data_IF_206613094309
#
_entry.id   IF_206613094309
#
_cell.length_a   1.000
_cell.length_b   1.000
_cell.length_c   1.000
_cell.angle_alpha   90.00
_cell.angle_beta   90.00
_cell.angle_gamma   90.00
#
_symmetry.space_group_name_H-M   'P 1'
#
loop_
_entity.id
_entity.type
_entity.pdbx_description
1 polymer ?
#
# COMPACT_ATOMS: atom_id res chain seq x y z
N UNK A 1 13.52 0.29 -12.56
CA UNK A 1 12.33 -0.11 -11.77
C UNK A 1 13.07 -1.69 -12.41
N UNK A 2 13.43 -2.67 -11.50
CA UNK A 2 13.55 -4.00 -11.67
C UNK A 2 11.70 -4.60 -12.27
N UNK A 3 12.08 -5.16 -13.03
CA UNK A 3 10.57 -5.93 -13.86
C UNK A 3 10.42 -7.35 -12.76
N UNK A 4 9.47 -7.71 -12.00
CA UNK A 4 9.36 -8.96 -11.37
C UNK A 4 8.51 -9.77 -12.31
N UNK A 5 8.45 -10.98 -11.59
CA UNK A 5 7.47 -11.80 -11.95
C UNK A 5 5.71 -11.26 -11.63
N UNK A 6 5.31 -11.46 -12.61
CA UNK A 6 3.68 -10.98 -12.21
C UNK A 6 2.75 -12.05 -11.99
N UNK A 7 2.22 -11.89 -10.59
CA UNK A 7 1.16 -12.66 -10.75
C UNK A 7 -0.39 -11.90 -10.22
N UNK A 8 -1.41 -12.47 -10.46
CA UNK A 8 -2.53 -12.38 -10.11
C UNK A 8 -3.48 -13.22 -9.23
N UNK A 9 -3.89 -11.77 -8.27
CA UNK A 9 -4.96 -11.78 -7.05
C UNK A 9 -6.34 -11.92 -7.79
N UNK A 10 -7.12 -12.50 -8.19
CA UNK A 10 -8.65 -12.78 -8.35
C UNK A 10 -8.51 -11.83 -9.68
N UNK A 11 -8.41 -10.38 -9.51
CA UNK A 11 -8.27 -9.99 -10.97
C UNK A 11 -7.63 -8.45 -10.58
N UNK A 12 -6.50 -8.29 -9.77
CA UNK A 12 -5.50 -7.34 -9.45
C UNK A 12 -4.05 -8.01 -9.81
N UNK A 13 -3.57 -7.28 -10.78
CA UNK A 13 -2.18 -7.81 -11.44
C UNK A 13 -1.27 -7.36 -9.88
N UNK A 14 -0.43 -8.00 -9.76
CA UNK A 14 0.89 -7.69 -8.57
C UNK A 14 2.24 -8.51 -9.31
N UNK A 15 3.31 -7.41 -9.70
CA UNK A 15 4.63 -7.34 -10.30
C UNK A 15 4.32 -7.25 -11.98
N UNK A 16 5.36 -7.35 -12.30
CA UNK A 16 5.29 -7.31 -14.42
C UNK A 16 5.30 -5.98 -14.62
N UNK A 17 5.64 -4.72 -13.89
CA UNK A 17 4.97 -3.25 -14.06
C UNK A 17 3.94 -2.90 -13.96
N UNK A 18 2.93 -3.81 -13.37
CA UNK A 18 1.37 -3.30 -12.54
C UNK A 18 1.55 -2.41 -12.10
N UNK A 19 0.41 -1.57 -11.42
CA UNK A 19 0.27 -0.36 -10.51
C UNK A 19 0.36 -1.13 -9.17
N UNK A 20 1.00 -0.44 -8.40
CA UNK A 20 1.45 -0.72 -6.91
C UNK A 20 0.15 -0.96 -6.01
N UNK A 21 -0.28 -2.25 -5.98
CA UNK A 21 -1.47 -2.54 -5.32
C UNK A 21 -1.11 -2.46 -3.79
N UNK A 22 -2.15 -1.73 -3.30
CA UNK A 22 -2.71 -1.27 -1.95
C UNK A 22 -3.57 -2.43 -1.17
N UNK A 23 -2.52 -3.03 0.12
CA UNK A 23 -3.33 -4.01 0.52
C UNK A 23 -3.79 -3.45 2.20
N UNK A 24 -5.04 -3.82 3.04
CA UNK A 24 -4.80 -3.47 4.16
C UNK A 24 -5.34 -4.93 4.85
N UNK A 25 -5.85 -5.06 6.14
CA UNK A 25 -6.10 -5.63 6.88
C UNK A 25 -7.33 -5.56 7.89
N UNK A 26 -8.09 -6.69 7.90
CA UNK A 26 -9.20 -6.97 8.65
C UNK A 26 -8.92 -6.86 10.24
N UNK A 27 -9.56 -5.98 11.41
CA UNK A 27 -9.35 -5.96 12.97
C UNK A 27 -10.89 -6.67 13.51
N UNK A 28 -11.24 -7.24 12.47
CA UNK A 28 -13.07 -7.57 13.18
C UNK A 28 -12.40 -9.27 13.37
N UNK A 29 -13.22 -9.77 13.82
CA UNK A 29 -13.01 -11.30 14.44
C UNK A 29 -13.87 -11.63 13.22
N UNK A 30 -12.91 -12.37 12.55
CA UNK A 30 -13.13 -13.01 10.60
C UNK A 30 -14.29 -14.34 10.95
N UNK A 31 -14.57 -14.70 12.39
CA UNK A 31 -15.91 -15.71 12.35
C UNK A 31 -17.42 -14.67 12.41
N UNK A 32 -17.34 -13.34 12.17
CA UNK A 32 -17.98 -12.67 12.34
C UNK A 32 -18.03 -12.32 10.73
N UNK A 33 -18.52 -12.77 10.00
CA UNK A 33 -18.66 -12.79 8.43
C UNK A 33 -19.45 -11.48 8.26
N UNK A 34 -20.45 -10.99 9.02
CA UNK A 34 -20.96 -9.70 8.50
C UNK A 34 -20.42 -8.36 9.36
N UNK A 35 -19.61 -8.30 9.94
CA UNK A 35 -18.97 -7.34 10.77
C UNK A 35 -17.55 -7.09 9.64
N UNK A 36 -17.02 -8.12 9.24
CA UNK A 36 -15.79 -8.36 8.52
C UNK A 36 -16.53 -7.93 7.40
N UNK A 37 -16.96 -8.43 6.28
CA UNK A 37 -17.65 -7.40 5.17
C UNK A 37 -18.46 -6.32 5.30
N UNK A 38 -18.43 -5.74 6.20
CA UNK A 38 -18.73 -4.38 6.24
C UNK A 38 -17.57 -3.17 6.57
N UNK A 39 -16.48 -4.07 7.21
CA UNK A 39 -15.21 -3.60 7.35
C UNK A 39 -14.68 -3.49 5.93
N UNK A 40 -14.38 -4.41 4.75
CA UNK A 40 -14.22 -4.56 3.50
C UNK A 40 -14.48 -3.63 2.75
N UNK A 41 -16.38 -3.37 3.16
CA UNK A 41 -16.34 -2.29 2.02
C UNK A 41 -15.91 -1.16 2.26
N UNK A 42 -16.22 -0.76 3.74
CA UNK A 42 -15.21 1.00 4.07
C UNK A 42 -13.81 0.64 3.19
N UNK A 43 -13.10 -0.38 3.54
CA UNK A 43 -11.58 -0.23 2.75
C UNK A 43 -11.62 -0.45 1.16
N UNK A 44 -12.70 -0.71 0.80
CA UNK A 44 -12.94 -0.41 -0.47
C UNK A 44 -12.94 0.33 -0.98
N UNK A 45 -14.50 1.31 -0.71
CA UNK A 45 -14.70 2.79 -0.60
C UNK A 45 -13.52 3.88 -0.31
N UNK A 46 -13.01 3.23 0.50
CA UNK A 46 -11.23 3.77 1.10
C UNK A 46 -10.18 3.75 -0.21
N UNK A 47 -10.73 2.93 -1.27
CA UNK A 47 -9.49 2.47 -2.34
C UNK A 47 -8.81 1.81 -2.12
N UNK A 48 -8.66 0.28 -1.03
CA UNK A 48 -7.58 -0.88 -1.38
C UNK A 48 -8.53 -1.44 -2.20
N UNK A 49 -7.05 -2.60 -2.48
CA UNK A 49 -6.89 -3.29 -4.00
C UNK A 49 -7.54 -4.70 -3.10
N UNK A 50 -6.51 -5.08 -2.38
CA UNK A 50 -6.82 -6.25 -1.80
C UNK A 50 -6.65 -6.71 0.02
N UNK A 51 -7.72 -7.47 0.53
CA UNK A 51 -7.39 -7.35 1.83
C UNK A 51 -7.42 -8.57 2.55
N UNK A 52 -6.83 -8.41 3.59
CA UNK A 52 -6.13 -9.29 4.73
C UNK A 52 -7.35 -10.26 5.40
N UNK A 53 -7.61 -11.07 5.65
CA UNK A 53 -8.27 -11.75 6.96
C UNK A 53 -7.38 -12.66 7.71
N UNK A 54 -7.44 -12.25 9.07
CA UNK A 54 -6.83 -13.70 9.84
C UNK A 54 -7.78 -14.37 10.17
N UNK A 55 -6.95 -15.91 10.11
CA UNK A 55 -7.50 -17.23 9.89
C UNK A 55 -6.74 -18.45 11.33
N UNK A 56 -7.63 -17.60 12.47
CA UNK A 56 -6.91 -18.69 13.89
C UNK A 56 -7.59 -19.81 13.92
N UNK A 57 -8.59 -20.08 12.92
CA UNK A 57 -8.91 -21.72 13.54
C UNK A 57 -10.31 -21.74 12.39
N UNK A 58 -10.68 -23.02 12.28
CA UNK A 58 -11.49 -23.97 11.53
C UNK A 58 -13.25 -22.85 11.41
N UNK A 59 -13.52 -22.13 12.39
CA UNK A 59 -14.98 -21.82 12.29
C UNK A 59 -14.03 -20.09 11.53
N UNK A 60 -13.25 -19.70 11.72
CA UNK A 60 -12.97 -18.60 10.80
C UNK A 60 -12.41 -18.87 9.24
N UNK A 61 -11.62 -19.87 8.89
CA UNK A 61 -11.85 -20.60 7.99
C UNK A 61 -13.41 -20.60 7.11
N UNK A 62 -14.08 -21.15 7.73
CA UNK A 62 -15.45 -21.42 6.85
C UNK A 62 -16.34 -20.27 6.92
N UNK A 63 -16.15 -19.26 8.04
CA UNK A 63 -17.04 -17.98 7.62
C UNK A 63 -16.25 -17.34 6.30
N UNK A 64 -14.84 -17.81 5.87
CA UNK A 64 -14.21 -17.16 4.64
C UNK A 64 -15.38 -17.07 3.39
N UNK A 65 -16.13 -18.77 3.60
CA UNK A 65 -17.29 -18.79 2.40
C UNK A 65 -18.03 -17.63 1.76
N UNK A 66 -18.44 -17.23 3.33
CA UNK A 66 -19.51 -15.69 3.13
C UNK A 66 -18.49 -14.64 2.57
N UNK A 67 -17.57 -14.38 3.34
CA UNK A 67 -16.67 -13.32 2.74
C UNK A 67 -16.30 -13.36 1.95
N UNK A 68 -15.71 -13.98 1.17
CA UNK A 68 -15.12 -14.24 -0.17
C UNK A 68 -16.19 -14.24 -1.32
N UNK A 69 -17.56 -15.39 -0.91
CA UNK A 69 -18.59 -14.87 -2.20
C UNK A 69 -19.32 -13.29 -1.83
N UNK A 70 -19.15 -12.69 -1.27
CA UNK A 70 -19.85 -10.91 -1.02
C UNK A 70 -18.44 -9.70 -1.39
N UNK A 71 -17.22 -10.19 -1.04
CA UNK A 71 -16.29 -9.39 -1.02
C UNK A 71 -16.19 -8.56 -2.24
N UNK A 72 -16.19 -7.16 -2.24
CA UNK A 72 -15.80 -6.49 -3.32
C UNK A 72 -14.26 -6.40 -3.79
N UNK A 73 -13.57 -6.74 -2.91
CA UNK A 73 -11.93 -6.99 -2.71
C UNK A 73 -11.09 -8.42 -2.86
N UNK A 74 -10.30 -9.01 -3.80
CA UNK A 74 -9.87 -9.78 -3.44
C UNK A 74 -9.69 -10.21 -2.10
N UNK A 75 -9.38 -11.74 -1.42
CA UNK A 75 -9.45 -12.20 -0.08
C UNK A 75 -8.12 -12.49 0.06
N UNK A 76 -7.49 -12.01 1.13
CA UNK A 76 -6.00 -13.04 1.56
C UNK A 76 -6.53 -13.65 2.62
N UNK A 77 -6.06 -15.02 2.81
CA UNK A 77 -6.01 -15.69 4.14
C UNK A 77 -4.62 -15.42 4.48
N UNK A 78 -4.70 -15.61 5.85
CA UNK A 78 -3.50 -15.45 7.29
C UNK A 78 -3.13 -16.67 7.64
N UNK A 79 -2.55 -17.38 7.17
CA UNK A 79 -2.17 -18.52 8.09
C UNK A 79 -0.96 -18.66 8.67
N UNK A 80 -1.04 -18.71 9.87
CA UNK A 80 0.60 -19.46 10.58
C UNK A 80 1.06 -20.48 10.61
N UNK A 81 0.31 -21.33 11.55
CA UNK A 81 1.01 -22.89 11.77
C UNK A 81 0.34 -24.04 11.25
N UNK A 82 -0.96 -23.86 10.98
CA UNK A 82 -1.91 -25.10 10.80
C UNK A 82 -2.37 -25.05 9.24
N UNK A 83 -1.81 -26.04 8.21
CA UNK A 83 -1.56 -26.69 6.77
C UNK A 83 -2.93 -26.62 6.97
N UNK A 84 -4.03 -27.18 7.64
CA UNK A 84 -5.44 -27.85 7.45
C UNK A 84 -6.35 -26.14 7.48
N UNK A 85 -6.05 -25.07 8.53
CA UNK A 85 -6.56 -24.04 8.22
C UNK A 85 -6.60 -23.52 6.49
N UNK A 86 -4.83 -23.43 6.20
CA UNK A 86 -5.02 -23.13 4.72
C UNK A 86 -6.35 -24.56 3.24
N UNK A 87 -5.63 -25.27 3.58
CA UNK A 87 -6.87 -26.34 2.68
C UNK A 87 -8.18 -25.42 2.91
N UNK A 88 -8.78 -25.10 4.28
CA UNK A 88 -10.15 -24.88 4.39
C UNK A 88 -10.21 -23.85 3.52
N UNK A 89 -9.50 -22.62 3.89
CA UNK A 89 -9.23 -21.22 3.43
C UNK A 89 -9.47 -21.44 1.88
N UNK A 90 -8.89 -22.21 1.24
CA UNK A 90 -8.94 -22.67 -0.13
C UNK A 90 -10.13 -22.93 -0.55
N UNK A 91 -10.40 -23.99 0.12
CA UNK A 91 -12.15 -24.47 -0.29
C UNK A 91 -12.60 -23.38 -0.25
N UNK A 92 -13.13 -22.16 0.57
CA UNK A 92 -14.04 -21.10 1.13
C UNK A 92 -13.70 -20.19 -0.05
N UNK A 93 -12.96 -20.43 -1.24
CA UNK A 93 -12.72 -19.38 -2.41
C UNK A 93 -11.49 -17.89 -1.78
N UNK A 94 -10.85 -18.27 -0.96
CA UNK A 94 -10.09 -17.02 -1.06
C UNK A 94 -8.89 -16.91 -2.18
N UNK A 95 -8.67 -15.74 -2.41
CA UNK A 95 -7.79 -15.45 -3.63
C UNK A 95 -6.38 -15.50 -3.63
N UNK A 96 -6.03 -15.66 -2.40
CA UNK A 96 -4.83 -15.58 -2.12
C UNK A 96 -4.25 -16.58 -0.71
N UNK A 97 -3.46 -16.75 -0.85
CA UNK A 97 -2.32 -17.20 0.97
C UNK A 97 -1.44 -16.40 1.27
N UNK A 98 -1.26 -15.74 2.53
CA UNK A 98 -0.45 -15.81 3.37
C UNK A 98 0.46 -16.95 4.28
N UNK A 99 1.67 -17.64 4.20
CA UNK A 99 1.68 -18.75 4.81
C UNK A 99 3.44 -18.53 4.91
N UNK A 100 3.90 -19.12 5.78
CA UNK A 100 5.35 -19.65 5.74
C UNK A 100 5.57 -20.95 5.51
N UNK A 101 5.98 -21.67 4.49
CA UNK A 101 6.02 -23.28 4.25
C UNK A 101 6.60 -23.92 5.24
N UNK A 102 7.78 -23.53 5.96
CA UNK A 102 8.62 -23.96 7.15
C UNK A 102 7.72 -24.51 8.41
N UNK A 103 6.64 -23.26 8.69
CA UNK A 103 5.94 -23.57 9.57
C UNK A 103 4.95 -23.67 9.70
N UNK A 104 4.24 -24.91 8.86
CA UNK A 104 2.88 -25.75 8.59
C UNK A 104 3.47 -26.87 8.58
N UNK A 105 4.67 -27.59 8.93
CA UNK A 105 4.86 -29.02 9.20
C UNK A 105 5.69 -29.35 8.07
N UNK A 106 5.88 -30.98 7.82
CA UNK A 106 6.76 -31.56 6.95
C UNK A 106 6.16 -31.77 5.33
N UNK A 107 7.26 -31.92 4.46
CA UNK A 107 6.84 -31.85 3.40
C UNK A 107 5.43 -31.92 2.80
N UNK A 108 5.18 -33.21 3.17
CA UNK A 108 3.94 -33.31 2.82
C UNK A 108 2.82 -32.78 3.08
N UNK A 109 2.51 -31.81 3.90
CA UNK A 109 1.67 -30.48 4.34
C UNK A 109 2.03 -29.82 3.67
N UNK A 110 3.60 -29.06 3.28
CA UNK A 110 3.78 -28.35 2.11
C UNK A 110 3.11 -28.30 0.61
N UNK A 111 3.27 -29.55 0.33
CA UNK A 111 3.11 -30.28 -0.79
C UNK A 111 1.14 -30.55 -1.26
N UNK A 112 0.66 -30.70 -0.02
CA UNK A 112 -0.84 -30.98 0.21
C UNK A 112 -1.65 -29.37 -0.33
N UNK A 113 -1.03 -28.30 0.82
CA UNK A 113 -1.13 -26.93 0.38
C UNK A 113 -0.75 -26.70 -1.15
N UNK A 114 0.47 -26.72 -2.03
CA UNK A 114 0.79 -26.36 -2.73
C UNK A 114 -0.16 -26.86 -3.89
N UNK A 115 -0.95 -28.28 -4.16
CA UNK A 115 -1.63 -28.84 -4.81
C UNK A 115 -2.54 -28.46 -4.92
N UNK A 116 -3.51 -28.04 -3.68
CA UNK A 116 -4.74 -27.39 -3.46
C UNK A 116 -4.55 -25.96 -4.21
N UNK A 117 -3.82 -25.26 -3.70
CA UNK A 117 -3.42 -23.61 -4.21
C UNK A 117 -3.17 -23.91 -5.88
N UNK A 118 -2.30 -24.93 -6.35
CA UNK A 118 -2.07 -24.90 -7.72
C UNK A 118 -3.60 -25.20 -8.41
N UNK A 119 -4.26 -26.10 -7.96
CA UNK A 119 -5.48 -26.64 -8.83
C UNK A 119 -6.56 -25.23 -9.03
N UNK A 120 -6.49 -24.45 -7.95
CA UNK A 120 -7.09 -22.80 -8.16
C UNK A 120 -6.44 -21.48 -8.47
N UNK A 121 -5.07 -21.76 -9.30
CA UNK A 121 -4.38 -20.80 -9.81
C UNK A 121 -4.01 -19.23 -8.46
N UNK A 122 -4.26 -19.98 -6.88
CA UNK A 122 -4.28 -19.39 -5.82
C UNK A 122 -2.28 -18.62 -5.90
N UNK A 123 -1.92 -17.60 -5.76
CA UNK A 123 -0.49 -17.36 -5.32
C UNK A 123 -0.59 -17.32 -3.76
N UNK A 124 0.49 -17.75 -3.55
CA UNK A 124 1.26 -17.65 -2.15
C UNK A 124 2.05 -16.56 -1.81
N UNK A 125 2.27 -16.05 -0.79
CA UNK A 125 2.71 -14.84 0.33
C UNK A 125 3.36 -15.65 1.05
N UNK A 126 4.77 -16.03 0.93
CA UNK A 126 5.47 -15.87 2.27
C UNK A 126 5.84 -14.85 2.77
N UNK A 127 5.86 -14.81 4.28
CA UNK A 127 5.51 -13.50 4.98
C UNK A 127 7.09 -13.38 6.13
N UNK A 128 7.96 -13.53 6.06
CA UNK A 128 8.92 -13.30 6.90
C UNK A 128 9.12 -12.08 8.11
N UNK A 129 8.97 -11.88 9.17
CA UNK A 129 9.48 -10.72 10.10
C UNK A 129 10.60 -11.56 10.95
N UNK A 130 11.03 -9.84 11.11
CA UNK A 130 12.23 -10.55 12.28
C UNK A 130 12.59 -11.62 13.36
N UNK A 131 10.85 -11.67 14.08
CA UNK A 131 10.51 -12.15 15.13
C UNK A 131 10.22 -14.03 14.66
N UNK A 132 10.09 -14.28 13.51
CA UNK A 132 9.72 -15.54 12.60
C UNK A 132 10.97 -16.37 12.09
N UNK A 133 12.05 -15.64 11.94
CA UNK A 133 13.39 -16.29 11.13
C UNK A 133 14.01 -17.65 11.76
N UNK A 134 14.65 -18.64 11.26
CA UNK A 134 14.14 -20.07 12.05
C UNK A 134 15.56 -19.85 12.93
N UNK A 135 15.70 -20.97 13.74
CA UNK A 135 16.71 -20.71 14.62
C UNK A 135 18.25 -20.92 14.26
N UNK A 136 18.48 -21.76 13.33
CA UNK A 136 19.50 -22.19 12.43
C UNK A 136 20.18 -20.94 11.94
N UNK A 137 19.11 -20.23 10.92
CA UNK A 137 19.57 -19.20 10.80
C UNK A 137 19.79 -18.17 11.67
N UNK A 138 19.25 -17.64 12.77
CA UNK A 138 19.41 -17.19 13.71
C UNK A 138 21.18 -17.00 14.04
N UNK A 139 21.21 -18.58 14.52
CA UNK A 139 22.46 -18.83 14.95
C UNK A 139 23.75 -18.33 13.87
N UNK A 140 23.57 -18.58 12.63
CA UNK A 140 24.47 -18.55 11.41
C UNK A 140 25.15 -16.75 10.86
N UNK A 141 23.40 -15.89 11.59
CA UNK A 141 23.96 -14.69 10.97
C UNK A 141 23.99 -13.86 12.55
N UNK A 142 23.94 -14.52 13.66
CA UNK A 142 24.18 -13.76 15.21
C UNK A 142 22.68 -12.93 15.63
N UNK A 143 21.42 -13.34 14.79
CA UNK A 143 20.62 -12.26 14.79
C UNK A 143 19.69 -12.05 14.11
N UNK A 144 18.75 -11.50 14.01
CA UNK A 144 17.40 -11.35 12.42
C UNK A 144 18.33 -9.97 12.23
N UNK A 145 19.23 -10.47 11.03
CA UNK A 145 20.03 -9.61 10.03
C UNK A 145 19.29 -9.09 8.96
N UNK A 146 19.04 -8.44 8.20
CA UNK A 146 18.66 -8.26 7.20
C UNK A 146 18.87 -9.43 6.16
N UNK A 147 20.20 -10.00 6.13
CA UNK A 147 20.77 -11.11 5.72
C UNK A 147 20.28 -12.86 6.15
N UNK A 148 19.80 -12.55 7.45
CA UNK A 148 18.91 -13.53 8.04
C UNK A 148 17.57 -13.71 7.47
N UNK A 149 16.90 -12.66 7.48
CA UNK A 149 15.26 -12.31 7.11
C UNK A 149 14.93 -13.16 5.24
N UNK A 150 16.07 -12.55 4.88
CA UNK A 150 16.18 -12.59 3.45
C UNK A 150 16.28 -14.16 3.23
N UNK A 151 17.32 -14.81 3.72
CA UNK A 151 18.00 -16.25 3.59
C UNK A 151 16.47 -16.95 4.19
N UNK A 152 15.81 -17.05 4.78
CA UNK A 152 14.64 -17.15 5.35
C UNK A 152 13.62 -17.27 5.30
N UNK A 153 13.54 -16.27 4.05
CA UNK A 153 12.36 -15.71 2.85
C UNK A 153 12.96 -17.03 1.71
N UNK A 154 13.78 -16.53 1.05
CA UNK A 154 15.10 -17.97 -0.03
C UNK A 154 14.52 -19.19 0.51
N UNK A 155 14.80 -19.42 2.05
CA UNK A 155 14.60 -20.59 2.11
C UNK A 155 12.92 -21.46 1.85
N UNK A 156 12.08 -20.40 2.41
CA UNK A 156 10.29 -20.78 2.16
C UNK A 156 10.27 -20.91 0.80
N UNK A 157 11.10 -20.20 -0.11
CA UNK A 157 11.13 -19.75 -1.39
C UNK A 157 11.56 -21.39 -1.81
N UNK A 158 12.38 -22.07 -1.50
CA UNK A 158 12.79 -22.92 -2.12
C UNK A 158 11.88 -24.04 -1.69
N UNK A 159 11.38 -24.32 -0.57
CA UNK A 159 10.58 -25.45 0.12
C UNK A 159 8.97 -25.14 -1.05
N UNK A 160 8.33 -24.12 -1.89
CA UNK A 160 7.40 -23.67 -2.75
C UNK A 160 8.02 -24.19 -4.16
N UNK A 161 9.24 -23.55 -4.55
CA UNK A 161 9.97 -24.37 -5.71
C UNK A 161 10.04 -25.56 -6.20
N UNK A 162 10.55 -26.96 -4.60
CA UNK A 162 10.46 -27.83 -4.94
C UNK A 162 9.22 -28.80 -5.25
N UNK A 163 8.37 -27.97 -5.25
CA UNK A 163 6.96 -28.84 -5.27
C UNK A 163 6.31 -27.86 -6.71
N UNK A 164 7.12 -27.28 -7.56
CA UNK A 164 7.07 -26.60 -8.99
C UNK A 164 6.26 -25.89 -8.92
N UNK A 165 6.12 -24.83 -8.02
CA UNK A 165 5.05 -23.65 -7.37
C UNK A 165 5.92 -22.29 -7.53
N UNK A 166 5.47 -21.35 -8.38
CA UNK A 166 6.28 -20.53 -8.67
C UNK A 166 5.31 -18.93 -8.75
N UNK A 167 4.14 -18.94 -8.35
CA UNK A 167 2.95 -18.07 -7.92
C UNK A 167 3.00 -17.50 -7.04
N UNK A 168 4.31 -17.07 -6.41
CA UNK A 168 4.85 -16.55 -5.17
C UNK A 168 4.69 -14.81 -5.18
N UNK A 169 5.19 -14.51 -3.63
CA UNK A 169 5.48 -12.86 -3.38
C UNK A 169 5.62 -13.44 -2.26
N UNK A 170 6.77 -12.51 -1.95
CA UNK A 170 7.49 -12.09 -0.90
C UNK A 170 7.66 -10.65 0.11
N UNK A 171 7.34 -11.01 1.12
CA UNK A 171 7.36 -9.95 2.27
C UNK A 171 8.46 -10.16 3.03
N UNK A 172 9.26 -9.08 3.27
CA UNK A 172 10.18 -9.08 4.67
C UNK A 172 10.01 -7.91 5.56
N UNK A 173 9.14 -7.97 7.05
CA UNK A 173 9.23 -7.11 7.96
C UNK A 173 10.38 -6.91 9.19
N UNK A 174 10.69 -5.68 9.85
CA UNK A 174 10.89 -5.39 10.68
C UNK A 174 10.32 -4.39 11.61
N UNK A 175 10.36 -4.07 12.86
CA UNK A 175 10.11 -2.66 13.14
C UNK A 175 11.30 -1.60 13.02
N UNK A 176 12.43 -2.07 12.65
CA UNK A 176 13.33 -1.26 12.07
C UNK A 176 13.26 -1.04 10.99
N UNK A 177 12.88 0.32 10.30
CA UNK A 177 13.02 0.98 8.72
C UNK A 177 14.39 0.84 8.30
N UNK A 178 15.59 1.16 8.89
CA UNK A 178 17.07 1.00 8.25
C UNK A 178 16.98 -1.07 7.95
N UNK A 179 16.68 -1.40 8.29
CA UNK A 179 16.80 -3.03 8.51
C UNK A 179 15.76 -3.66 7.68
N UNK A 180 14.43 -3.35 7.83
CA UNK A 180 13.49 -3.59 6.60
C UNK A 180 13.89 -2.86 5.18
N UNK A 181 14.30 -2.28 4.99
CA UNK A 181 14.95 -1.03 3.90
C UNK A 181 15.90 -2.36 3.30
N UNK A 182 16.97 -2.56 3.88
CA UNK A 182 18.15 -3.07 3.45
C UNK A 182 17.40 -4.39 3.03
N UNK A 183 17.01 -5.39 4.11
CA UNK A 183 16.26 -6.31 3.67
C UNK A 183 15.71 -6.46 2.33
N UNK A 184 14.67 -6.09 1.49
CA UNK A 184 14.27 -5.82 0.12
C UNK A 184 15.16 -5.02 -0.55
N UNK A 185 16.22 -4.45 -0.08
CA UNK A 185 17.06 -4.28 -1.50
C UNK A 185 17.96 -5.46 -1.56
N UNK A 186 18.19 -6.13 -0.97
CA UNK A 186 18.93 -7.13 -0.99
C UNK A 186 17.70 -8.47 -1.86
N UNK A 187 16.54 -8.64 -1.19
CA UNK A 187 15.79 -9.73 -1.58
C UNK A 187 15.63 -9.19 -3.31
N UNK A 188 15.36 -7.58 -3.69
CA UNK A 188 15.26 -7.57 -5.05
C UNK A 188 16.53 -7.46 -5.86
N UNK A 189 17.63 -8.02 -5.06
CA UNK A 189 19.14 -8.49 -6.06
C UNK A 189 19.28 -10.23 -5.99
N UNK A 190 18.53 -10.66 -5.26
CA UNK A 190 18.42 -11.98 -5.37
C UNK A 190 17.20 -12.90 -6.02
N UNK A 191 16.33 -12.03 -5.80
CA UNK A 191 15.35 -12.85 -6.93
C UNK A 191 14.12 -11.97 -7.44
N UNK A 192 13.31 -12.50 -8.54
CA UNK A 192 12.27 -11.57 -9.44
C UNK A 192 10.98 -11.90 -8.75
N UNK A 193 10.71 -12.43 -7.70
CA UNK A 193 9.17 -12.30 -7.27
C UNK A 193 8.90 -10.91 -6.75
N UNK A 194 7.46 -10.91 -6.80
CA UNK A 194 7.12 -9.83 -7.07
C UNK A 194 7.12 -9.19 -5.06
N UNK A 195 7.29 -8.27 -4.44
CA UNK A 195 7.68 -7.95 -2.98
C UNK A 195 6.53 -6.58 -2.37
N UNK A 196 5.81 -7.02 -1.34
CA UNK A 196 4.83 -7.12 -0.40
C UNK A 196 5.65 -6.29 0.36
N UNK A 197 5.74 -4.87 0.54
CA UNK A 197 6.06 -3.55 1.37
C UNK A 197 5.63 -3.63 2.50
N UNK A 198 6.38 -3.23 3.87
CA UNK A 198 5.66 -2.90 5.01
C UNK A 198 6.28 -2.81 5.98
N UNK A 199 6.24 -1.66 7.14
CA UNK A 199 7.20 -2.12 8.55
C UNK A 199 6.21 -2.62 9.17
N UNK A 200 6.66 -3.76 10.38
CA UNK A 200 5.71 -4.14 11.41
C UNK A 200 5.86 -3.60 12.57
N UNK A 201 5.23 -2.93 13.59
CA UNK A 201 4.86 -2.66 14.85
C UNK A 201 5.64 -1.00 14.75
N UNK A 202 4.49 -0.51 13.81
CA UNK A 202 5.09 0.60 13.22
C UNK A 202 4.34 1.75 14.08
N UNK A 203 3.53 1.84 15.00
CA UNK A 203 2.56 2.34 16.01
C UNK A 203 1.72 3.12 15.28
N UNK A 204 1.01 3.97 16.32
CA UNK A 204 -0.04 5.09 16.24
C UNK A 204 0.10 5.43 14.94
N UNK A 205 -0.55 6.16 14.52
CA UNK A 205 -1.32 7.24 13.75
C UNK A 205 0.03 7.74 12.70
N UNK A 206 0.08 8.68 13.50
CA UNK A 206 1.57 9.71 13.10
C UNK A 206 2.43 8.84 13.07
N UNK A 207 3.59 8.45 13.84
CA UNK A 207 4.54 7.81 13.86
C UNK A 207 4.74 6.85 13.36
N UNK A 208 3.28 5.67 12.84
CA UNK A 208 3.34 4.67 12.19
C UNK A 208 3.48 5.13 10.78
N UNK A 209 2.56 6.42 10.40
CA UNK A 209 2.68 6.79 8.98
C UNK A 209 3.88 7.38 8.65
N UNK A 210 4.98 7.94 9.60
CA UNK A 210 6.10 8.53 9.28
C UNK A 210 7.06 7.40 9.36
N UNK A 211 6.85 6.25 9.88
CA UNK A 211 7.57 5.04 9.83
C UNK A 211 7.42 4.29 8.34
N UNK A 212 6.56 4.31 7.89
CA UNK A 212 5.71 3.80 6.72
C UNK A 212 6.12 4.70 5.35
N UNK A 213 5.81 5.79 5.44
CA UNK A 213 6.89 6.93 4.23
C UNK A 213 7.85 6.85 4.28
N UNK A 214 8.72 6.53 5.21
CA UNK A 214 10.54 6.46 5.27
C UNK A 214 10.66 4.91 4.64
N UNK A 215 10.28 3.61 5.23
CA UNK A 215 10.17 2.60 4.91
C UNK A 215 9.58 2.08 3.44
N UNK A 216 8.72 2.51 3.40
CA UNK A 216 8.03 1.89 2.07
C UNK A 216 8.54 2.61 1.30
N UNK A 217 7.79 4.09 1.33
CA UNK A 217 7.87 5.11 0.24
C UNK A 217 9.55 5.59 -0.02
N UNK A 218 10.53 5.33 0.88
CA UNK A 218 11.45 4.74 0.39
C UNK A 218 12.02 3.90 -0.82
N UNK A 219 12.14 2.90 -0.63
CA UNK A 219 12.43 1.33 -1.28
C UNK A 219 11.43 1.61 -2.70
N UNK A 220 9.92 2.57 -2.88
CA UNK A 220 9.20 2.45 -3.78
C UNK A 220 10.13 3.44 -4.70
N UNK A 221 10.78 4.73 -4.03
CA UNK A 221 11.50 5.81 -5.12
C UNK A 221 12.92 5.50 -5.34
N UNK A 222 13.49 4.19 -4.65
CA UNK A 222 14.30 3.50 -5.43
C UNK A 222 13.88 2.45 -6.13
N UNK A 223 12.46 1.99 -6.40
CA UNK A 223 12.04 1.58 -7.55
C UNK A 223 11.69 -0.37 -7.53
N UNK A 224 11.73 -0.28 -6.02
CA UNK A 224 11.61 -1.75 -5.25
C UNK A 224 9.99 -1.49 -5.05
N UNK A 225 9.56 -2.85 -5.24
CA UNK A 225 8.06 -3.34 -4.52
C UNK A 225 7.12 -3.02 -5.40
N UNK A 226 6.03 -3.66 -5.35
CA UNK A 226 4.85 -4.22 -6.08
C UNK A 226 3.26 -4.67 -5.64
N UNK A 227 3.48 -4.10 -4.00
CA UNK A 227 2.27 -3.97 -3.34
C UNK A 227 2.34 -3.90 -1.69
N UNK A 228 1.82 -2.85 -1.32
CA UNK A 228 2.29 -2.39 0.18
C UNK A 228 1.13 -2.57 1.21
N UNK A 229 1.32 -2.39 2.30
CA UNK A 229 0.87 -2.59 3.41
C UNK A 229 1.17 -1.20 4.58
N UNK A 230 0.39 -0.70 5.01
CA UNK A 230 0.78 0.38 6.06
C UNK A 230 0.09 -0.32 7.05
N UNK A 231 0.74 -0.28 8.38
CA UNK A 231 0.30 -0.80 9.06
C UNK A 231 0.08 -0.10 10.58
N UNK A 232 -1.00 0.46 11.13
CA UNK A 232 -1.54 1.22 11.90
C UNK A 232 -1.84 0.68 13.50
N UNK A 233 -1.21 1.04 14.67
CA UNK A 233 -2.46 0.93 15.64
C UNK A 233 -3.73 1.70 15.72
N UNK A 234 -4.29 1.57 14.68
CA UNK A 234 -5.86 2.44 14.42
C UNK A 234 -6.84 2.20 13.26
N UNK A 235 -7.65 2.66 13.23
CA UNK A 235 -8.61 2.11 12.03
C UNK A 235 -7.79 1.82 10.50
N UNK A 236 -8.03 0.72 10.23
CA UNK A 236 -7.64 0.16 8.87
C UNK A 236 -7.74 0.95 7.84
N UNK A 237 -8.82 1.81 7.49
CA UNK A 237 -9.06 3.00 6.00
C UNK A 237 -8.24 4.31 6.40
N UNK A 238 -7.71 3.84 7.53
CA UNK A 238 -6.60 5.37 7.72
C UNK A 238 -5.42 4.69 7.31
N UNK A 239 -5.27 3.58 7.03
CA UNK A 239 -3.87 2.54 6.28
C UNK A 239 -3.81 2.72 5.23
N UNK A 240 -5.20 2.88 4.72
CA UNK A 240 -5.49 2.65 3.01
C UNK A 240 -4.99 4.16 2.10
N UNK A 241 -5.66 5.29 3.39
CA UNK A 241 -5.32 6.81 3.13
C UNK A 241 -4.23 7.44 3.35
N UNK A 242 -3.35 6.58 4.23
CA UNK A 242 -1.73 6.48 4.67
C UNK A 242 -1.02 6.24 3.52
N UNK A 243 -1.33 5.00 2.63
CA UNK A 243 -0.46 4.05 1.57
C UNK A 243 -0.87 4.93 0.06
N UNK A 244 -2.16 5.62 -0.24
CA UNK A 244 -2.50 6.45 -1.27
C UNK A 244 -1.54 7.43 -0.99
N UNK A 245 -1.41 8.07 0.24
CA UNK A 245 -0.67 9.34 0.26
C UNK A 245 0.85 9.12 0.12
N UNK A 246 1.62 7.92 0.77
CA UNK A 246 2.76 7.42 0.43
C UNK A 246 3.04 7.53 -1.29
N UNK A 247 2.23 6.71 -1.87
CA UNK A 247 1.86 6.43 -3.04
C UNK A 247 2.35 8.25 -4.41
N UNK A 248 1.64 8.60 -3.84
CA UNK A 248 1.07 9.79 -4.38
C UNK A 248 3.05 10.74 -4.31
N UNK A 249 3.14 10.75 -3.33
CA UNK A 249 4.03 11.36 -2.20
C UNK A 249 5.34 11.11 -3.37
N UNK A 250 5.57 9.83 -3.31
CA UNK A 250 6.55 9.28 -4.38
C UNK A 250 6.66 9.57 -6.07
N UNK A 251 5.71 9.67 -6.69
CA UNK A 251 4.90 9.20 -8.17
C UNK A 251 4.28 8.53 -8.67
N UNK A 252 3.95 7.45 -7.44
CA UNK A 252 3.68 6.24 -7.93
C UNK A 252 2.18 5.82 -7.73
N UNK A 253 1.30 7.14 -7.50
CA UNK A 253 -0.10 7.01 -7.95
C UNK A 253 -0.58 6.70 -9.24
N UNK A 254 -1.68 5.95 -9.50
CA UNK A 254 -2.36 5.55 -11.00
C UNK A 254 -3.12 7.34 -11.38
N UNK A 255 -3.96 7.39 -10.18
CA UNK A 255 -4.77 8.83 -10.15
C UNK A 255 -4.49 9.15 -8.85
N UNK A 256 -5.72 10.51 -9.13
CA UNK A 256 -5.48 11.35 -7.67
C UNK A 256 -4.81 12.93 -7.80
N UNK A 257 -5.67 13.59 -7.13
CA UNK A 257 -4.77 14.62 -7.21
C UNK A 257 -3.53 15.21 -6.28
N UNK A 258 -2.24 15.42 -6.65
CA UNK A 258 -1.18 16.23 -5.91
C UNK A 258 -1.35 17.34 -5.46
N UNK A 259 -1.45 17.76 -4.07
CA UNK A 259 -1.46 19.07 -3.44
C UNK A 259 -0.34 19.53 -3.18
N UNK A 260 0.53 20.33 -3.68
CA UNK A 260 1.60 21.24 -2.92
C UNK A 260 1.75 22.27 -2.45
N UNK A 261 1.76 22.95 -1.53
CA UNK A 261 1.56 24.12 -1.00
C UNK A 261 3.50 24.65 -0.60
N UNK A 262 3.37 25.89 -0.64
CA UNK A 262 4.55 26.37 0.04
C UNK A 262 4.56 26.65 1.56
N UNK A 263 5.72 26.45 1.59
CA UNK A 263 5.09 26.64 3.56
C UNK A 263 5.05 28.37 3.55
N UNK A 264 4.63 28.27 4.64
CA UNK A 264 3.76 29.80 5.51
C UNK A 264 5.45 31.03 5.63
N UNK A 265 5.34 31.80 4.97
CA UNK A 265 6.99 32.39 5.12
C UNK A 265 6.39 34.65 5.33
N UNK A 266 7.35 35.45 5.97
CA UNK A 266 6.92 36.22 5.57
C UNK A 266 6.35 37.50 4.70
N UNK A 267 6.00 36.34 3.38
CA UNK A 267 5.73 37.22 1.94
C UNK A 267 4.46 36.76 1.77
N UNK A 268 3.63 35.50 2.71
CA UNK A 268 2.42 35.27 2.71
C UNK A 268 1.28 36.06 2.74
N UNK A 269 0.43 36.47 1.59
CA UNK A 269 -1.01 37.52 1.64
C UNK A 269 -1.79 37.07 2.05
N UNK A 270 -2.11 35.40 2.45
CA UNK A 270 -3.67 34.82 2.36
C UNK A 270 -3.77 34.26 3.60
N UNK A 271 -4.72 33.65 3.65
CA UNK A 271 -4.81 32.76 4.92
C UNK A 271 -4.24 30.78 4.27
N UNK A 272 -2.73 31.13 3.77
CA UNK A 272 -2.67 30.25 3.63
C UNK A 272 -3.16 28.25 4.31
N UNK A 273 -2.78 28.44 5.73
CA UNK A 273 -2.81 27.05 6.19
C UNK A 273 -4.54 26.61 5.95
N UNK A 274 -5.23 27.40 6.23
CA UNK A 274 -6.68 26.75 5.93
C UNK A 274 -6.93 26.44 4.43
N UNK A 275 -6.66 27.43 3.27
CA UNK A 275 -6.74 27.43 2.18
C UNK A 275 -6.30 25.87 1.69
N UNK A 276 -5.07 25.81 1.83
CA UNK A 276 -4.27 24.79 1.34
C UNK A 276 -4.98 23.31 2.01
N UNK A 277 -5.90 23.07 3.28
CA UNK A 277 -6.37 21.96 4.08
C UNK A 277 -7.54 21.96 3.66
N UNK A 278 -8.27 22.90 2.99
CA UNK A 278 -9.18 22.80 2.12
C UNK A 278 -9.27 22.17 0.48
N UNK A 279 -8.43 22.97 -0.12
CA UNK A 279 -7.92 22.66 -1.23
C UNK A 279 -7.78 21.22 -1.16
N UNK A 280 -6.81 20.61 -0.28
CA UNK A 280 -6.60 18.48 0.00
C UNK A 280 -7.97 18.62 -0.01
N UNK A 281 -8.57 18.59 1.51
CA UNK A 281 -9.64 17.63 1.65
C UNK A 281 -10.66 17.60 -0.02
N UNK A 282 -11.15 18.69 -0.58
CA UNK A 282 -11.54 18.80 -1.41
C UNK A 282 -11.47 18.07 -2.75
N UNK A 283 -10.00 18.07 -2.76
CA UNK A 283 -9.30 17.23 -4.33
C UNK A 283 -9.12 15.59 -3.39
N UNK A 284 -9.11 15.42 -2.22
CA UNK A 284 -9.19 13.66 -1.74
C UNK A 284 -10.72 13.26 -2.35
N UNK A 285 -11.87 14.07 -2.23
CA UNK A 285 -12.99 13.31 -3.30
C UNK A 285 -13.01 12.84 -4.81
N UNK A 286 -12.11 13.68 -5.37
CA UNK A 286 -12.17 13.66 -6.84
C UNK A 286 -11.24 12.72 -7.47
N UNK A 287 -12.07 11.43 -8.12
CA UNK A 287 -11.69 10.56 -8.57
C UNK A 287 -11.30 10.68 -10.21
N UNK A 288 -10.52 10.01 -10.93
CA UNK A 288 -10.38 9.56 -12.10
C UNK A 288 -9.52 10.71 -12.97
N UNK A 289 -8.80 11.92 -11.98
CA UNK A 289 -7.76 12.94 -12.33
C UNK A 289 -6.62 12.06 -11.38
N UNK A 290 -5.51 12.48 -12.72
CA UNK A 290 -4.10 12.33 -11.99
C UNK A 290 -3.50 14.12 -12.65
N UNK A 291 -3.56 14.74 -11.66
CA UNK A 291 -3.03 16.16 -11.69
C UNK A 291 -1.90 16.84 -10.48
N UNK A 292 -1.16 17.65 -10.66
CA UNK A 292 -0.48 18.21 -9.52
C UNK A 292 -1.15 19.35 -9.49
N UNK A 293 -1.78 19.91 -8.05
CA UNK A 293 -2.20 21.20 -7.76
C UNK A 293 -1.47 22.12 -6.83
N UNK A 294 -0.79 23.25 -7.27
CA UNK A 294 -0.68 24.20 -6.28
C UNK A 294 -1.01 25.08 -5.16
N UNK A 295 -1.05 25.52 -4.43
CA UNK A 295 -0.98 26.58 -3.54
C UNK A 295 -0.31 27.15 -2.56
N UNK A 296 0.13 28.87 -3.23
CA UNK A 296 1.00 29.51 -2.87
C UNK A 296 0.68 30.40 -2.32
N UNK A 297 1.24 31.24 -1.64
CA UNK A 297 0.81 31.91 -0.39
C UNK A 297 1.32 33.60 -1.25
N UNK A 298 2.07 33.32 -2.17
CA UNK A 298 2.17 34.77 -2.47
C UNK A 298 2.42 35.17 -3.90
N UNK A 299 2.28 35.96 -5.08
CA UNK A 299 2.46 36.34 -6.40
C UNK A 299 3.77 35.91 -6.89
N UNK A 300 4.89 36.29 -5.53
CA UNK A 300 6.18 36.46 -6.31
C UNK A 300 6.89 34.95 -6.28
N UNK A 301 7.01 33.97 -5.83
CA UNK A 301 7.43 32.87 -6.78
C UNK A 301 6.27 31.96 -6.72
N UNK A 302 5.32 32.43 -6.66
CA UNK A 302 3.77 31.39 -7.24
C UNK A 302 4.05 30.96 -8.59
N UNK A 303 4.15 31.41 -9.54
CA UNK A 303 3.72 30.88 -11.03
C UNK A 303 5.08 30.57 -11.19
N UNK A 304 6.31 31.08 -10.78
CA UNK A 304 7.61 30.37 -11.00
C UNK A 304 7.80 28.72 -10.28
N UNK A 305 7.54 28.49 -8.79
CA UNK A 305 7.67 27.39 -8.23
C UNK A 305 6.98 26.25 -8.66
N UNK A 306 5.97 26.77 -9.12
CA UNK A 306 4.34 26.00 -9.23
C UNK A 306 3.99 25.86 -11.26
N UNK A 307 5.69 26.17 -11.71
CA UNK A 307 5.32 26.29 -13.67
C UNK A 307 5.10 24.32 -13.35
N UNK A 308 5.58 23.35 -13.08
CA UNK A 308 5.21 22.51 -12.87
C UNK A 308 3.94 21.21 -12.04
N UNK A 309 3.36 22.40 -11.79
CA UNK A 309 2.06 22.06 -11.45
C UNK A 309 1.15 22.48 -12.77
N UNK A 310 -0.04 21.51 -12.78
CA UNK A 310 -1.43 21.20 -14.26
C UNK A 310 -1.93 23.04 -13.87
N UNK A 311 -2.58 23.13 -12.08
CA UNK A 311 -3.29 24.09 -12.24
C UNK A 311 -2.88 24.35 -10.69
N UNK A 312 -3.34 25.75 -10.30
CA UNK A 312 -2.64 26.00 -8.62
C UNK A 312 -3.72 27.86 -8.65
N UNK A 313 -3.19 27.77 -7.40
CA UNK A 313 -3.48 29.38 -6.78
C UNK A 313 -2.02 30.16 -6.26
N UNK A 314 -2.00 31.36 -6.20
CA UNK A 314 -1.09 32.24 -5.91
C UNK A 314 -1.62 33.45 -4.47
N UNK A 315 -1.80 33.85 -4.02
CA UNK A 315 -1.78 34.72 -2.86
C UNK A 315 -1.36 36.64 -3.48
N UNK A 316 -2.45 37.16 -3.50
CA UNK A 316 -1.88 38.81 -3.86
C UNK A 316 -2.90 39.46 -2.54
N UNK A 317 -2.30 40.96 -2.07
CA UNK A 317 -3.26 41.71 -1.37
C UNK A 317 -4.44 41.66 -1.72
N UNK A 318 -5.48 41.08 -0.84
CA UNK A 318 -6.56 40.95 -1.17
C UNK A 318 -7.31 40.11 -2.79
N UNK A 319 -6.60 40.18 -3.30
CA UNK A 319 -7.08 39.02 -4.23
C UNK A 319 -6.19 38.00 -4.37
N UNK A 320 -6.68 36.93 -5.19
CA UNK A 320 -5.72 35.74 -5.38
C UNK A 320 -5.76 35.59 -6.90
N UNK A 321 -4.66 35.24 -7.72
CA UNK A 321 -4.80 34.58 -8.98
C UNK A 321 -4.80 33.20 -9.21
N UNK A 322 -5.65 32.44 -10.15
CA UNK A 322 -5.62 31.27 -10.32
C UNK A 322 -4.36 31.09 -11.69
N UNK A 323 -3.44 30.22 -11.97
CA UNK A 323 -2.61 29.78 -12.68
C UNK A 323 -2.88 28.20 -13.54
N UNK A 324 -2.28 28.22 -14.32
CA UNK A 324 -2.72 26.68 -15.24
C UNK A 324 -0.78 26.93 -16.14
N UNK A 325 -0.08 25.87 -15.44
CA UNK A 325 1.44 25.32 -16.05
C UNK A 325 2.07 27.20 -15.83
N UNK A 326 1.79 27.32 -14.61
CA UNK A 326 2.70 29.28 -14.16
C UNK A 326 2.11 30.41 -15.04
N UNK A 327 1.30 30.15 -16.42
CA UNK A 327 0.60 30.92 -17.05
C UNK A 327 -1.01 31.34 -16.14
N UNK A 328 -1.21 32.78 -16.02
CA UNK A 328 -2.23 33.68 -14.81
C UNK A 328 -3.51 33.35 -15.86
N UNK A 329 -4.38 32.45 -15.76
CA UNK A 329 -5.92 32.33 -15.96
C UNK A 329 -6.55 33.50 -15.56
N UNK A 330 -6.37 33.45 -14.43
CA UNK A 330 -7.82 34.37 -13.75
C UNK A 330 -7.32 34.96 -12.26
N UNK A 331 -8.16 36.04 -11.96
CA UNK A 331 -8.21 36.71 -10.20
C UNK A 331 -9.50 37.27 -10.06
N UNK A 332 -9.69 36.91 -8.97
CA UNK A 332 -10.39 36.57 -7.88
C UNK A 332 -10.49 37.26 -6.57
N UNK A 333 -11.28 37.58 -5.88
CA UNK A 333 -11.22 37.64 -4.57
C UNK A 333 -10.83 36.60 -3.74
N UNK A 334 -9.95 36.95 -2.63
CA UNK A 334 -9.34 35.63 -1.58
C UNK A 334 -10.24 34.71 -1.30
N UNK A 335 -11.84 35.32 -1.27
CA UNK A 335 -12.96 34.25 -0.58
C UNK A 335 -13.55 33.41 -1.49
N UNK A 336 -13.08 33.36 -2.59
CA UNK A 336 -13.58 33.06 -3.91
C UNK A 336 -12.55 31.70 -4.62
N UNK A 337 -11.50 32.04 -3.97
CA UNK A 337 -9.86 31.27 -4.42
C UNK A 337 -10.26 29.74 -4.66
N UNK A 338 -10.86 29.38 -3.55
CA UNK A 338 -11.08 28.01 -3.26
C UNK A 338 -11.48 27.31 -4.42
N UNK A 339 -13.12 27.89 -4.63
CA UNK A 339 -14.18 27.98 -4.92
C UNK A 339 -13.60 28.05 -6.83
N UNK A 340 -13.05 28.71 -7.32
CA UNK A 340 -13.19 29.03 -8.15
C UNK A 340 -11.26 27.95 -9.08
N UNK A 341 -10.71 28.02 -7.93
CA UNK A 341 -10.01 26.59 -8.24
C UNK A 341 -10.32 25.30 -8.63
N UNK A 342 -11.52 24.71 -7.57
CA UNK A 342 -11.94 23.35 -7.75
C UNK A 342 -13.19 23.52 -9.08
N UNK A 343 -13.55 24.64 -9.92
CA UNK A 343 -14.03 24.79 -10.19
C UNK A 343 -13.33 24.64 -11.97
N UNK A 344 -11.62 24.96 -11.97
CA UNK A 344 -11.14 24.89 -12.61
C UNK A 344 -10.55 23.48 -12.87
N UNK A 345 -10.70 22.76 -11.31
CA UNK A 345 -9.92 21.21 -11.68
C UNK A 345 -11.09 20.38 -12.14
N UNK A 346 -12.31 20.70 -12.07
CA UNK A 346 -13.73 20.09 -12.74
C UNK A 346 -13.39 20.10 -13.98
N UNK A 347 -13.53 21.08 -14.75
CA UNK A 347 -12.73 21.55 -16.03
C UNK A 347 -11.77 21.07 -16.61
N UNK A 348 -10.57 20.52 -15.80
CA UNK A 348 -9.45 20.02 -16.55
C UNK A 348 -9.75 18.65 -16.67
N UNK A 349 -9.27 18.88 -18.43
CA UNK A 349 -9.45 17.34 -19.28
C UNK A 349 -8.03 16.73 -19.29
N UNK A 350 -6.93 17.16 -18.51
CA UNK A 350 -5.50 16.85 -18.72
C UNK A 350 -5.17 16.57 -20.62
N UNK A 351 -3.68 16.79 -20.57
CA UNK A 351 -3.37 16.61 -22.12
C UNK A 351 -2.67 15.11 -22.23
#
# INVERSE_FOLDING_TARGET
>A
MKITKQIKIRDVLVGGGAPIAVQSMTNTDTRDAQATLAQIRALADAGCDIVRCAVPDMQAAEALREICANSPLPVVADIHFDYRLALAAIESGVDKIRLNPGNIGGADRVQAVVKAAKARHLPIRIGVNSGSVEKHILEKFGGPTPEAMVESALYHVGLLNDCDFDDICISIKSSSVPNTMQAYLLASEKTDYPLHLGVTEAGTEYMGTIKSAAGIGGLLALGVGDTIRVSLTDDPVKEVYAAKAILKAVGRAEEGINVVSCPTCGRTRINLIDIAKEVEQRCQSIRGKKMKVAVMGCVVNGPGEAREADLGIAGGDGVGLIFRRGEIIKKVPQEQLVDALMDEIAHYEGE
#
